data_IF_821009864754
#
_entry.id   IF_821009864754
#
_cell.length_a   1.000
_cell.length_b   1.000
_cell.length_c   1.000
_cell.angle_alpha   90.00
_cell.angle_beta   90.00
_cell.angle_gamma   90.00
#
_symmetry.space_group_name_H-M   'P 1'
#
loop_
_entity.id
_entity.type
_entity.pdbx_description
1 polymer ?
#
# COMPACT_ATOMS: atom_id res chain seq x y z
N UNK A 1 10.76 2.69 26.07
CA UNK A 1 12.12 2.71 25.86
C UNK A 1 12.80 2.57 24.60
N UNK A 2 13.38 3.75 24.19
CA UNK A 2 14.38 3.73 23.44
C UNK A 2 14.67 3.05 22.37
N UNK A 3 14.31 2.48 21.13
CA UNK A 3 14.26 1.52 20.30
C UNK A 3 14.68 2.08 18.79
N UNK A 4 15.73 0.94 17.87
CA UNK A 4 15.91 1.39 17.02
C UNK A 4 14.87 0.80 15.78
N UNK A 5 14.67 1.08 14.62
CA UNK A 5 13.28 0.42 13.82
C UNK A 5 13.68 0.54 12.61
N UNK A 6 13.64 -0.83 11.68
CA UNK A 6 13.87 -0.07 10.50
C UNK A 6 12.28 -0.30 9.59
N UNK A 7 11.78 0.63 8.78
CA UNK A 7 10.78 1.00 8.10
C UNK A 7 11.01 1.20 7.01
N UNK A 8 10.66 -0.20 6.32
CA UNK A 8 10.80 -0.50 5.10
C UNK A 8 9.20 -0.32 4.21
N UNK A 9 9.14 0.97 3.17
CA UNK A 9 8.10 0.99 2.34
C UNK A 9 8.51 0.07 1.16
N UNK A 10 8.08 -0.38 0.92
CA UNK A 10 7.90 -1.18 -0.67
C UNK A 10 7.22 -0.68 -1.59
N UNK A 11 7.89 -0.98 -2.81
CA UNK A 11 7.79 0.35 -3.96
C UNK A 11 8.40 -0.34 -5.26
N UNK A 12 8.59 0.12 -6.34
CA UNK A 12 9.71 0.36 -7.14
C UNK A 12 10.23 1.52 -7.52
N UNK A 13 11.26 1.39 -7.87
CA UNK A 13 12.53 2.74 -8.75
C UNK A 13 12.03 2.92 -10.42
N UNK A 14 11.68 4.11 -10.40
CA UNK A 14 11.46 5.21 -11.67
C UNK A 14 10.47 5.76 -11.56
N UNK A 15 10.38 6.82 -12.70
CA UNK A 15 9.42 7.64 -12.76
C UNK A 15 8.10 7.10 -13.14
N UNK A 16 8.09 6.39 -13.67
CA UNK A 16 6.66 5.44 -14.26
C UNK A 16 6.01 4.89 -13.34
N UNK A 17 7.33 4.68 -12.05
CA UNK A 17 6.25 3.93 -10.61
C UNK A 17 5.66 4.96 -10.15
N UNK A 18 6.01 5.86 -10.27
CA UNK A 18 5.50 6.93 -8.97
C UNK A 18 3.80 6.99 -9.24
N UNK A 19 3.89 7.10 -7.67
CA UNK A 19 2.31 7.73 -7.65
C UNK A 19 1.36 5.96 -7.83
N UNK A 20 1.59 5.03 -8.46
CA UNK A 20 1.24 3.78 -8.96
C UNK A 20 0.42 3.08 -7.30
N UNK A 21 -0.11 1.82 -7.52
CA UNK A 21 -0.75 1.49 -6.15
C UNK A 21 0.41 0.59 -5.32
N UNK A 22 0.99 0.22 -6.16
CA UNK A 22 2.57 -1.06 -5.89
C UNK A 22 3.49 -0.13 -5.02
N UNK A 23 3.22 0.90 -5.17
CA UNK A 23 4.51 2.27 -4.59
C UNK A 23 3.62 2.95 -3.29
N UNK A 24 2.87 2.15 -3.13
CA UNK A 24 1.74 3.26 -1.92
C UNK A 24 3.18 2.76 -0.48
N UNK A 25 3.91 1.69 -0.27
CA UNK A 25 4.81 1.87 0.68
C UNK A 25 5.72 3.22 0.96
N UNK A 26 6.47 3.36 -0.86
CA UNK A 26 6.73 4.48 -0.60
C UNK A 26 6.31 5.90 -0.42
N UNK A 27 4.78 5.74 -1.23
CA UNK A 27 4.31 6.95 -0.27
C UNK A 27 4.19 7.64 1.02
N UNK A 28 4.17 6.31 1.86
CA UNK A 28 4.19 6.08 3.18
C UNK A 28 5.17 6.64 3.67
N UNK A 29 6.50 6.30 3.10
CA UNK A 29 7.40 6.30 4.18
C UNK A 29 8.25 7.81 3.43
N UNK A 30 7.56 8.50 2.16
CA UNK A 30 7.50 9.74 1.63
C UNK A 30 6.85 11.05 2.78
N UNK A 31 5.51 9.75 3.66
CA UNK A 31 5.28 11.12 4.21
C UNK A 31 6.08 11.24 5.42
N UNK A 32 6.22 10.07 6.36
CA UNK A 32 6.97 10.05 7.16
C UNK A 32 8.04 10.73 7.52
N UNK A 33 8.93 11.34 6.20
CA UNK A 33 9.91 11.97 6.32
C UNK A 33 9.74 13.37 5.98
N UNK A 34 8.54 13.75 5.17
CA UNK A 34 7.74 14.53 5.20
C UNK A 34 7.27 15.24 6.58
N UNK A 35 6.65 14.71 7.20
CA UNK A 35 5.94 14.89 8.73
C UNK A 35 7.27 15.17 9.95
N UNK A 36 8.15 14.83 9.50
CA UNK A 36 10.18 15.02 10.15
C UNK A 36 10.90 16.17 9.36
N UNK A 37 10.44 16.31 8.72
CA UNK A 37 10.99 17.39 8.07
C UNK A 37 12.23 16.56 7.60
N UNK A 38 12.44 15.62 7.12
CA UNK A 38 13.61 14.44 6.78
C UNK A 38 13.93 14.45 5.11
N UNK A 39 14.85 14.30 4.77
CA UNK A 39 15.16 14.43 3.54
C UNK A 39 15.86 12.58 2.97
N UNK A 40 15.01 12.27 1.71
CA UNK A 40 16.10 10.81 1.35
C UNK A 40 17.26 11.13 1.38
N UNK A 41 18.28 10.31 1.29
CA UNK A 41 19.62 10.36 0.49
C UNK A 41 19.85 8.59 0.17
N UNK A 42 20.45 8.74 -1.22
CA UNK A 42 20.60 7.39 -2.08
C UNK A 42 22.06 6.66 -1.17
N UNK A 43 21.17 5.65 -0.51
CA UNK A 43 22.59 4.69 -0.25
C UNK A 43 22.59 3.14 -1.20
N UNK A 44 23.12 2.37 -0.11
CA UNK A 44 23.16 1.05 -1.11
C UNK A 44 21.84 0.65 -0.77
N UNK A 45 21.51 -0.13 -2.18
CA UNK A 45 20.32 -1.18 -1.92
C UNK A 45 18.77 0.05 -1.86
N UNK A 46 19.31 1.11 -1.57
CA UNK A 46 18.42 2.01 -1.38
C UNK A 46 18.18 3.00 -0.76
N UNK A 47 16.87 4.09 -0.91
CA UNK A 47 17.32 5.59 -0.55
C UNK A 47 16.55 5.39 0.72
N UNK A 48 17.52 6.51 2.05
CA UNK A 48 17.30 6.34 3.29
C UNK A 48 16.94 7.43 4.19
N UNK A 49 15.93 7.56 4.49
CA UNK A 49 15.91 9.29 6.04
C UNK A 49 15.57 8.21 7.12
N UNK A 50 16.40 9.25 7.98
CA UNK A 50 16.59 9.19 9.61
C UNK A 50 15.62 9.95 10.16
N UNK A 51 14.45 9.49 11.38
CA UNK A 51 13.63 9.97 11.90
C UNK A 51 13.89 9.98 12.96
N UNK A 52 13.37 10.82 14.12
CA UNK A 52 13.35 10.52 15.45
C UNK A 52 11.62 10.66 15.56
N UNK A 53 11.03 9.98 16.93
CA UNK A 53 9.61 9.67 17.23
C UNK A 53 9.74 9.47 18.70
N UNK A 54 9.53 10.45 19.70
CA UNK A 54 9.64 9.99 21.06
C UNK A 54 10.50 9.32 21.60
N UNK A 55 11.61 10.18 21.03
CA UNK A 55 12.85 8.93 21.90
C UNK A 55 13.24 7.97 20.88
N UNK A 56 12.22 7.15 19.93
CA UNK A 56 12.72 5.75 19.07
C UNK A 56 13.38 6.50 18.14
N UNK A 57 14.44 5.70 17.42
CA UNK A 57 15.05 6.25 15.90
C UNK A 57 14.40 5.27 14.74
N UNK A 58 13.64 6.12 13.96
CA UNK A 58 13.26 5.27 12.60
C UNK A 58 14.38 5.23 11.38
N UNK A 59 14.59 4.23 10.92
CA UNK A 59 15.19 4.63 9.70
C UNK A 59 14.24 4.36 8.52
N UNK A 60 13.64 5.14 7.80
CA UNK A 60 13.20 4.90 6.79
C UNK A 60 13.93 4.50 5.78
N UNK A 61 13.83 3.24 4.81
CA UNK A 61 14.06 2.57 3.57
C UNK A 61 12.86 2.47 2.74
N UNK A 62 13.20 3.26 1.28
CA UNK A 62 13.07 3.02 -0.01
C UNK A 62 13.84 2.16 -0.43
N UNK A 63 13.31 0.61 -0.53
CA UNK A 63 14.73 -0.33 -1.72
C UNK A 63 14.70 0.40 -2.53
N UNK A 64 16.08 0.58 -3.63
CA UNK A 64 16.30 0.49 -4.79
C UNK A 64 16.81 -0.59 -5.47
N UNK A 65 16.06 -1.72 -5.33
CA UNK A 65 16.02 -3.47 -6.07
C UNK A 65 14.14 -3.29 -6.40
N UNK A 66 14.30 -4.22 -7.88
CA UNK A 66 12.70 -4.32 -8.07
C UNK A 66 11.89 -5.10 -7.10
N UNK A 67 10.63 -5.23 -6.91
CA UNK A 67 9.85 -5.48 -6.00
C UNK A 67 9.50 -6.91 -5.68
N UNK A 68 10.43 -8.00 -6.27
CA UNK A 68 10.53 -8.97 -6.55
C UNK A 68 12.19 -9.60 -5.76
N UNK A 69 13.24 -8.24 -5.29
CA UNK A 69 14.26 -8.49 -4.82
C UNK A 69 14.60 -7.53 -3.62
N UNK A 70 13.48 -6.99 -2.93
CA UNK A 70 13.33 -5.90 -1.69
C UNK A 70 13.77 -6.83 -0.73
N UNK A 71 13.74 -8.19 -0.63
CA UNK A 71 14.72 -8.70 0.53
C UNK A 71 15.86 -8.80 0.73
N UNK A 72 16.46 -8.31 -0.43
CA UNK A 72 18.25 -7.68 -0.35
C UNK A 72 17.88 -6.78 0.39
N UNK A 73 17.30 -5.68 0.15
CA UNK A 73 17.59 -4.65 0.45
C UNK A 73 17.38 -4.13 2.35
N UNK A 74 15.93 -5.11 2.61
CA UNK A 74 15.71 -5.36 3.68
C UNK A 74 16.97 -5.93 4.90
N UNK A 75 17.43 -6.70 4.26
CA UNK A 75 18.60 -7.46 5.04
C UNK A 75 19.40 -7.08 5.22
N UNK A 76 20.15 -6.29 4.20
CA UNK A 76 21.07 -5.24 4.22
C UNK A 76 21.00 -4.07 5.56
N UNK A 77 20.34 -3.69 5.16
CA UNK A 77 19.76 -2.84 6.54
C UNK A 77 18.86 -2.91 7.71
N UNK A 78 19.10 -4.49 7.74
CA UNK A 78 18.23 -4.68 9.06
C UNK A 78 19.51 -5.38 10.20
N UNK A 79 19.77 -4.53 10.97
CA UNK A 79 20.81 -4.82 11.90
C UNK A 79 20.35 -5.24 13.02
N UNK A 80 19.59 -6.19 13.57
CA UNK A 80 19.16 -6.16 14.76
C UNK A 80 17.88 -5.52 15.46
N UNK A 81 16.76 -4.55 13.92
CA UNK A 81 16.40 -3.70 14.41
C UNK A 81 14.85 -4.50 14.33
N UNK A 82 13.90 -3.85 14.97
CA UNK A 82 12.67 -4.44 14.70
C UNK A 82 11.91 -3.40 13.77
N UNK A 83 11.50 -4.62 12.55
CA UNK A 83 11.43 -4.59 11.50
C UNK A 83 9.58 -4.51 11.17
N UNK A 84 9.52 -3.20 10.63
CA UNK A 84 8.16 -3.51 9.88
C UNK A 84 8.04 -2.75 8.45
N UNK A 85 7.17 -3.84 7.94
CA UNK A 85 7.06 -3.68 6.50
C UNK A 85 5.72 -2.93 5.81
N UNK A 86 5.74 -1.84 5.02
CA UNK A 86 4.53 -1.11 4.57
C UNK A 86 4.56 -2.12 3.08
N UNK A 87 3.46 -2.12 2.87
CA UNK A 87 2.97 -2.64 1.46
C UNK A 87 1.63 -2.72 0.93
N UNK A 88 1.43 -2.68 -0.39
CA UNK A 88 -0.03 -2.54 -0.33
C UNK A 88 -0.80 -4.37 -0.34
N UNK A 89 -2.25 -4.72 -0.49
CA UNK A 89 -2.83 -5.62 -0.46
C UNK A 89 -4.03 -5.45 -0.86
N UNK A 90 -4.29 -6.41 -2.04
CA UNK A 90 -5.72 -6.60 -2.34
C UNK A 90 -6.71 -7.19 -2.13
N UNK A 91 -6.20 -7.76 -1.25
CA UNK A 91 -7.64 -8.58 -0.47
C UNK A 91 -8.16 -7.51 0.59
N UNK A 92 -7.63 -6.13 0.61
CA UNK A 92 -7.95 -5.19 1.14
C UNK A 92 -8.98 -3.94 0.96
N UNK A 93 -10.20 -3.87 1.21
CA UNK A 93 -10.90 -2.27 0.32
C UNK A 93 -9.76 -1.16 0.18
N UNK A 94 -10.14 -0.45 -1.23
CA UNK A 94 -9.11 0.27 -1.32
C UNK A 94 -9.14 1.71 0.14
N UNK A 95 -7.98 2.37 0.64
CA UNK A 95 -8.19 3.38 1.80
C UNK A 95 -8.36 2.51 3.24
N UNK A 96 -8.57 1.10 3.07
CA UNK A 96 -8.50 0.59 4.64
C UNK A 96 -6.64 0.39 4.70
N UNK A 97 -6.36 0.64 6.11
CA UNK A 97 -5.07 0.09 6.79
C UNK A 97 -5.29 -0.86 7.66
N UNK A 98 -4.56 -1.98 7.84
CA UNK A 98 -4.04 -2.86 8.88
C UNK A 98 -2.70 -3.29 8.91
N UNK A 99 -2.76 -3.49 10.41
CA UNK A 99 -1.48 -3.96 10.85
C UNK A 99 -1.60 -5.00 11.32
N UNK A 100 -0.34 -6.30 11.14
CA UNK A 100 -0.51 -7.57 11.42
C UNK A 100 0.96 -7.79 11.75
N UNK A 101 1.61 -8.11 13.20
CA UNK A 101 2.50 -8.59 13.35
C UNK A 101 3.62 -10.06 12.55
N UNK A 102 2.37 -10.58 12.40
CA UNK A 102 2.99 -11.53 11.51
C UNK A 102 2.07 -12.02 10.10
N UNK A 103 2.24 -13.00 9.60
CA UNK A 103 1.35 -13.22 8.44
C UNK A 103 1.87 -14.08 6.71
N UNK A 104 1.21 -14.91 6.16
CA UNK A 104 2.10 -14.71 4.73
C UNK A 104 2.48 -13.79 4.00
N UNK A 105 2.53 -13.54 2.70
CA UNK A 105 3.27 -12.60 1.80
C UNK A 105 1.32 -12.28 0.59
N UNK A 106 0.51 -13.04 0.89
CA UNK A 106 -0.47 -13.18 0.22
C UNK A 106 -0.41 -12.94 -0.87
N UNK A 107 0.74 -13.35 -1.75
CA UNK A 107 0.79 -13.32 -3.54
C UNK A 107 1.58 -11.85 -3.43
N UNK A 108 1.95 -11.29 -2.40
CA UNK A 108 2.92 -10.15 -2.60
C UNK A 108 4.37 -9.93 -3.10
N UNK A 109 4.73 -10.18 -4.01
CA UNK A 109 6.37 -10.49 -4.62
C UNK A 109 7.34 -9.98 -3.43
N UNK A 110 7.29 -8.48 -3.20
CA UNK A 110 8.33 -7.90 -2.44
C UNK A 110 8.21 -8.39 -1.05
N UNK A 111 6.98 -9.05 -0.59
CA UNK A 111 7.04 -9.77 0.92
C UNK A 111 7.53 -11.34 1.04
N UNK A 112 7.18 -12.13 -0.49
CA UNK A 112 7.57 -13.32 -0.54
C UNK A 112 9.27 -13.67 -0.62
N UNK A 113 9.86 -12.46 -1.28
CA UNK A 113 11.16 -11.88 -1.30
C UNK A 113 11.82 -11.40 0.16
N UNK A 114 11.27 -10.99 0.70
CA UNK A 114 11.73 -10.56 2.11
C UNK A 114 11.90 -12.02 3.14
N UNK A 115 10.49 -12.69 3.14
CA UNK A 115 10.19 -14.05 3.49
C UNK A 115 11.09 -15.15 3.35
N UNK A 116 11.43 -15.06 2.10
CA UNK A 116 12.76 -16.07 1.44
C UNK A 116 13.82 -15.81 2.18
N UNK A 117 14.59 -14.25 1.95
CA UNK A 117 16.13 -13.64 2.13
C UNK A 117 15.89 -13.98 4.03
N UNK A 118 14.47 -13.63 4.86
CA UNK A 118 15.11 -13.54 6.33
C UNK A 118 14.76 -15.01 7.19
N UNK A 119 14.29 -15.57 5.75
CA UNK A 119 14.10 -17.18 6.43
C UNK A 119 12.61 -17.03 7.45
N UNK A 120 12.25 -16.13 7.53
CA UNK A 120 10.72 -15.80 8.54
C UNK A 120 10.07 -15.28 8.02
N UNK A 121 8.47 -14.95 8.28
CA UNK A 121 7.57 -14.13 7.94
C UNK A 121 6.89 -13.43 9.51
N UNK A 122 7.61 -13.33 10.70
CA UNK A 122 7.57 -13.08 12.00
C UNK A 122 8.10 -11.80 12.10
N UNK A 123 7.65 -10.35 11.33
CA UNK A 123 7.87 -9.39 11.41
C UNK A 123 6.61 -8.45 11.23
N UNK A 124 6.45 -7.39 11.33
CA UNK A 124 5.33 -6.55 12.04
C UNK A 124 5.06 -5.90 10.01
N UNK A 125 3.94 -5.77 9.69
CA UNK A 125 3.39 -5.24 8.47
C UNK A 125 2.30 -4.05 8.50
N UNK A 126 2.29 -2.98 8.28
CA UNK A 126 1.37 -2.32 7.12
C UNK A 126 0.50 -2.39 5.99
N UNK A 127 -0.72 -2.64 5.88
CA UNK A 127 -0.86 -3.62 4.77
C UNK A 127 -2.35 -2.30 4.55
N UNK A 128 -2.02 -1.56 3.21
CA UNK A 128 -2.57 -0.57 2.75
C UNK A 128 -3.59 -1.09 1.48
N UNK A 129 -4.86 -1.01 1.82
CA UNK A 129 -5.77 -1.77 0.96
C UNK A 129 -5.79 -1.17 -0.08
N UNK A 130 -5.58 -1.55 -1.90
CA UNK A 130 -6.05 -0.99 -2.85
C UNK A 130 -7.07 -1.75 -4.24
N UNK A 131 -7.25 -2.35 -2.89
CA UNK A 131 -8.61 -3.30 -3.77
C UNK A 131 -8.23 -4.26 -4.89
N UNK A 132 -9.39 -5.30 -5.53
CA UNK A 132 -9.10 -6.06 -6.69
C UNK A 132 -9.81 -6.22 -7.58
N UNK A 133 -10.35 -5.14 -8.10
CA UNK A 133 -11.10 -4.38 -8.91
C UNK A 133 -10.83 -4.86 -10.45
N UNK A 134 -9.94 -5.69 -10.68
CA UNK A 134 -9.40 -6.34 -11.60
C UNK A 134 -10.11 -7.28 -12.71
N UNK A 135 -9.93 -7.44 -13.67
CA UNK A 135 -10.34 -8.75 -14.60
C UNK A 135 -9.00 -10.19 -14.62
N UNK A 136 -9.67 -11.08 -14.69
CA UNK A 136 -8.41 -12.48 -14.81
C UNK A 136 -7.36 -12.07 -15.30
N UNK A 137 -6.44 -12.35 -14.83
CA UNK A 137 -4.74 -11.87 -15.61
C UNK A 137 -4.51 -10.01 -15.22
N UNK A 138 -5.59 -9.45 -14.87
CA UNK A 138 -5.15 -7.84 -14.95
C UNK A 138 -4.70 -7.67 -13.77
N UNK A 139 -3.74 -8.62 -12.84
CA UNK A 139 -3.26 -8.16 -12.19
C UNK A 139 -2.17 -7.49 -11.76
N UNK A 140 -1.17 -7.01 -12.86
CA UNK A 140 -0.13 -6.81 -12.90
C UNK A 140 -1.10 -4.99 -13.60
N UNK A 141 -1.70 -4.69 -14.42
CA UNK A 141 -1.58 -3.80 -15.07
C UNK A 141 -2.26 -2.35 -13.74
N UNK A 142 -3.30 -3.43 -12.74
CA UNK A 142 -3.84 -2.56 -11.55
C UNK A 142 -3.10 -2.26 -11.12
N UNK A 143 -1.87 -2.75 -10.12
CA UNK A 143 -0.60 -2.54 -9.32
C UNK A 143 0.00 -2.00 -9.47
N UNK A 144 0.47 -1.68 -10.79
CA UNK A 144 1.63 -0.96 -11.60
C UNK A 144 0.12 0.35 -12.34
N UNK A 145 -0.84 0.34 -12.10
CA UNK A 145 -1.86 1.68 -12.20
C UNK A 145 -1.92 3.01 -11.06
N UNK A 146 -2.17 3.27 -11.47
CA UNK A 146 -2.12 5.29 -10.01
C UNK A 146 -3.79 4.58 -9.89
N UNK A 147 -3.80 5.27 -8.38
CA UNK A 147 -5.34 6.22 -8.07
C UNK A 147 -5.94 7.28 -8.61
N UNK A 148 -7.09 6.52 -9.00
CA UNK A 148 -7.97 8.05 -10.01
C UNK A 148 -9.11 8.06 -9.15
N UNK A 149 -9.71 9.36 -9.33
CA UNK A 149 -11.15 9.73 -9.25
C UNK A 149 -11.17 9.93 -7.89
N UNK A 150 -12.03 8.95 -7.14
CA UNK A 150 -12.03 8.62 -5.48
C UNK A 150 -11.15 7.75 -4.85
N UNK A 151 -10.34 6.75 -5.58
CA UNK A 151 -9.61 6.54 -4.35
C UNK A 151 -8.03 7.48 -4.32
N UNK A 152 -8.02 8.17 -5.04
CA UNK A 152 -6.79 9.71 -5.33
C UNK A 152 -7.30 10.02 -3.79
N UNK A 153 -8.60 10.93 -3.98
CA UNK A 153 -9.31 11.52 -3.41
C UNK A 153 -9.28 11.33 -1.97
N UNK A 154 -8.67 9.94 -1.40
CA UNK A 154 -8.78 9.34 -0.50
C UNK A 154 -6.92 9.23 0.33
N UNK A 155 -6.25 8.77 -0.87
CA UNK A 155 -4.73 9.14 -0.22
C UNK A 155 -4.34 9.72 0.84
N UNK A 156 -4.63 10.87 0.83
CA UNK A 156 -4.12 11.68 1.82
C UNK A 156 -4.11 11.30 3.58
N UNK A 157 -5.61 11.06 3.16
CA UNK A 157 -5.64 10.29 4.66
C UNK A 157 -5.71 9.24 5.08
N UNK A 158 -5.62 7.92 3.60
CA UNK A 158 -4.80 6.87 4.02
C UNK A 158 -2.93 6.47 4.62
N UNK A 159 -2.67 7.67 3.50
CA UNK A 159 -1.22 7.59 4.02
C UNK A 159 -0.99 8.72 5.37
N UNK A 160 -1.91 9.38 5.67
CA UNK A 160 -1.99 9.98 7.33
C UNK A 160 -1.81 8.45 8.28
N UNK A 161 -3.36 8.10 7.77
CA UNK A 161 -3.36 6.72 8.86
C UNK A 161 -2.27 5.26 9.11
N UNK A 162 -1.86 5.40 7.90
CA UNK A 162 -0.60 4.26 7.50
C UNK A 162 0.63 5.15 8.81
N UNK A 163 0.88 6.23 8.30
CA UNK A 163 2.33 6.87 8.95
C UNK A 163 1.48 6.74 10.42
N UNK A 164 1.17 7.36 11.05
CA UNK A 164 0.28 7.22 11.92
C UNK A 164 0.56 6.21 12.92
N UNK A 165 0.04 4.64 11.99
CA UNK A 165 0.40 3.36 12.38
C UNK A 165 1.89 2.67 12.81
N UNK A 166 2.70 3.84 11.67
CA UNK A 166 4.53 3.59 12.23
C UNK A 166 4.64 4.12 13.14
N UNK A 167 4.38 5.26 13.87
CA UNK A 167 4.66 5.74 14.90
C UNK A 167 4.02 5.63 15.90
N UNK A 168 3.08 4.72 16.47
CA UNK A 168 2.58 4.11 17.24
C UNK A 168 2.54 2.74 17.55
N UNK A 169 3.42 1.97 16.80
CA UNK A 169 4.26 0.99 16.66
C UNK A 169 5.76 1.33 17.22
N UNK A 170 6.23 2.04 16.52
CA UNK A 170 7.34 2.43 17.46
C UNK A 170 7.86 2.89 18.72
N UNK A 171 6.34 3.74 19.53
CA UNK A 171 6.47 4.73 20.57
C UNK A 171 5.63 3.95 21.65
N UNK A 172 4.95 2.61 21.40
CA UNK A 172 3.91 1.71 22.11
C UNK A 172 3.99 0.31 21.68
N UNK A 173 4.75 -0.28 20.82
CA UNK A 173 4.85 -2.00 20.56
C UNK A 173 3.62 -2.34 19.49
N UNK A 174 4.03 -3.40 19.39
CA UNK A 174 3.15 -3.84 18.29
C UNK A 174 1.68 -3.94 18.54
N UNK A 175 1.71 -4.54 19.74
CA UNK A 175 -0.12 -4.95 20.30
C UNK A 175 -0.93 -3.90 20.26
N UNK A 176 -0.46 -2.91 20.94
CA UNK A 176 -0.75 -1.65 21.42
C UNK A 176 -1.41 -1.17 20.04
N UNK A 177 -0.47 -0.76 19.19
CA UNK A 177 -0.21 0.01 18.33
C UNK A 177 -1.65 -0.67 16.55
N UNK A 178 -1.44 -2.11 17.20
CA UNK A 178 -2.05 -2.91 15.70
C UNK A 178 -3.50 -2.34 16.13
N UNK A 179 -3.91 -2.65 17.98
CA UNK A 179 -5.12 -2.68 17.98
C UNK A 179 -6.13 -1.21 17.44
N UNK A 180 -4.87 -0.32 17.73
CA UNK A 180 -5.46 1.11 17.33
C UNK A 180 -5.63 1.08 16.02
N UNK A 181 -4.76 0.63 15.31
CA UNK A 181 -4.63 0.63 13.65
C UNK A 181 -5.32 0.20 12.63
N UNK A 182 -5.77 -1.11 13.70
CA UNK A 182 -7.18 -1.92 13.38
C UNK A 182 -8.07 -1.42 13.81
N UNK A 183 -8.61 -0.55 14.47
CA UNK A 183 -10.09 0.18 14.53
C UNK A 183 -10.74 0.91 13.69
N UNK A 184 -11.73 0.74 13.37
CA UNK A 184 -12.62 1.38 12.54
C UNK A 184 -12.26 2.85 12.91
N UNK A 185 -11.53 4.09 12.18
CA UNK A 185 -11.85 5.32 12.28
C UNK A 185 -12.86 6.02 13.21
N UNK A 186 -14.29 5.57 12.49
CA UNK A 186 -15.94 5.88 12.57
C UNK A 186 -16.07 5.13 14.10
N UNK A 187 -15.57 4.86 14.94
CA UNK A 187 -15.55 4.19 15.82
C UNK A 187 -15.11 5.09 17.44
N UNK A 188 -14.29 5.60 16.72
CA UNK A 188 -12.85 6.23 17.36
C UNK A 188 -13.26 7.90 17.80
N UNK A 189 -14.55 8.63 17.32
CA UNK A 189 -14.85 9.47 17.16
C UNK A 189 -16.39 9.32 18.00
N UNK A 190 -15.87 10.71 19.43
CA UNK A 190 -16.81 10.59 20.24
C UNK A 190 -18.46 10.88 19.75
N UNK A 191 -19.49 9.63 20.38
CA UNK A 191 -20.77 9.59 20.00
C UNK A 191 -21.13 11.05 20.39
N UNK A 192 -20.97 12.33 19.46
CA UNK A 192 -22.27 13.24 19.55
C UNK A 192 -23.27 12.91 20.42
N UNK A 193 -24.08 13.29 21.37
CA UNK A 193 -25.45 13.16 21.79
C UNK A 193 -25.96 13.61 21.34
N UNK A 194 -26.97 13.23 20.24
CA UNK A 194 -27.79 13.67 19.72
C UNK A 194 -29.51 13.68 20.79
N UNK A 195 -30.14 14.95 20.87
CA UNK A 195 -31.12 14.77 21.66
C UNK A 195 -31.97 14.11 20.97
N UNK A 196 -32.78 13.27 21.76
CA UNK A 196 -34.01 12.62 21.34
C UNK A 196 -35.54 13.71 20.96
N UNK A 197 -35.19 13.73 19.72
CA UNK A 197 -36.72 14.16 19.17
C UNK A 197 -37.54 12.99 19.24
N UNK A 198 -38.96 13.20 19.38
CA UNK A 198 -39.88 12.40 19.35
C UNK A 198 -40.82 12.41 17.95
N UNK A 199 -41.20 11.41 17.33
CA UNK A 199 -42.42 10.59 16.38
C UNK A 199 -42.83 11.99 15.81
N UNK A 200 -42.98 11.16 14.17
CA UNK A 200 -44.22 10.75 13.98
C UNK A 200 -44.16 10.07 12.59
N UNK A 201 -45.31 9.48 12.10
CA UNK A 201 -45.12 8.49 11.40
C UNK A 201 -45.38 9.16 10.34
N UNK A 202 -45.46 9.08 8.83
CA UNK A 202 -46.42 8.68 7.20
C UNK A 202 -45.28 8.26 6.25
N UNK A 203 -46.02 7.00 5.62
CA UNK A 203 -46.49 6.49 4.60
C UNK A 203 -45.45 7.03 2.92
N UNK A 204 -45.55 6.08 2.43
CA UNK A 204 -44.89 6.01 0.95
C UNK A 204 -46.04 6.47 0.34
N UNK A 205 -45.86 6.63 -1.32
CA UNK A 205 -45.72 5.74 -1.82
C UNK A 205 -44.91 5.67 -3.37
N UNK A 206 -44.55 4.59 -3.79
CA UNK A 206 -44.05 3.85 -5.16
C UNK A 206 -44.22 4.73 -6.39
N UNK A 207 -43.47 5.41 -7.55
CA UNK A 207 -43.63 4.71 -8.99
C UNK A 207 -42.62 4.63 -9.38
N UNK A 208 -42.35 3.54 -10.30
CA UNK A 208 -42.11 2.89 -11.53
C UNK A 208 -41.86 3.42 -12.56
N UNK A 209 -40.81 3.03 -13.40
CA UNK A 209 -39.94 2.71 -14.53
C UNK A 209 -39.95 3.82 -15.55
N UNK A 210 -38.77 3.66 -16.60
CA UNK A 210 -39.05 3.29 -17.81
C UNK A 210 -37.74 3.05 -18.27
N UNK A 211 -37.15 2.09 -19.10
CA UNK A 211 -36.39 1.87 -20.24
C UNK A 211 -35.62 2.85 -21.61
N UNK A 212 -34.41 3.31 -22.08
CA UNK A 212 -34.19 3.19 -23.11
C UNK A 212 -32.64 3.38 -23.51
N UNK A 213 -32.71 2.06 -24.66
CA UNK A 213 -31.52 1.56 -25.28
C UNK A 213 -30.73 2.61 -26.23
N UNK A 214 -29.77 2.88 -26.90
CA UNK A 214 -28.81 2.92 -28.10
C UNK A 214 -27.92 2.50 -27.96
N UNK A 215 -27.38 2.27 -28.64
CA UNK A 215 -25.81 1.92 -29.14
C UNK A 215 -25.91 2.24 -30.75
N UNK A 216 -25.41 2.48 -31.67
CA UNK A 216 -24.22 1.79 -32.45
C UNK A 216 -23.04 2.93 -32.54
N UNK A 217 -21.40 1.58 -32.97
CA UNK A 217 -20.95 1.20 -34.34
C UNK A 217 -19.74 1.93 -34.45
N UNK A 218 -18.57 1.81 -34.14
CA UNK A 218 -17.61 1.30 -35.57
C UNK A 218 -16.68 2.18 -36.20
N UNK A 219 -15.74 2.08 -36.32
CA UNK A 219 -14.78 2.19 -37.42
C UNK A 219 -13.29 1.78 -36.69
N UNK A 220 -13.14 0.79 -37.66
CA UNK A 220 -11.18 0.14 -37.49
C UNK A 220 -10.39 1.56 -38.65
N UNK A 221 -8.87 1.52 -38.23
CA UNK A 221 -8.00 1.47 -39.01
C UNK A 221 -6.91 1.45 -38.25
N UNK A 222 -6.57 0.32 -39.58
CA UNK A 222 -5.15 -0.64 -39.39
C UNK A 222 -4.14 0.23 -39.81
N UNK A 223 -2.87 0.34 -38.83
CA UNK A 223 -1.53 0.67 -38.88
C UNK A 223 -0.53 -0.17 -38.91
N UNK A 224 0.19 -0.32 -39.81
CA UNK A 224 1.76 -1.45 -39.24
C UNK A 224 2.61 -1.21 -38.30
N UNK A 225 2.64 -1.85 -37.52
CA UNK A 225 3.88 -1.34 -36.53
C UNK A 225 5.41 -2.07 -36.77
N UNK A 226 6.22 -1.13 -36.66
CA UNK A 226 7.56 -1.91 -36.67
C UNK A 226 7.86 -2.60 -35.13
N UNK A 227 9.12 -3.40 -35.03
CA UNK A 227 9.30 -4.51 -33.92
C UNK A 227 9.77 -3.40 -32.78
N UNK A 228 8.46 -3.03 -31.70
CA UNK A 228 9.39 -2.78 -30.63
C UNK A 228 9.93 -3.12 -29.51
N UNK A 229 10.64 -2.88 -29.08
CA UNK A 229 11.50 -3.36 -27.76
C UNK A 229 10.94 -3.55 -27.31
N UNK A 230 10.41 -4.86 -26.40
CA UNK A 230 9.39 -5.09 -25.03
C UNK A 230 9.90 -4.19 -24.17
N UNK A 231 8.80 -3.73 -23.86
CA UNK A 231 8.56 -2.51 -22.65
C UNK A 231 9.20 -3.30 -21.83
N UNK A 232 9.46 -2.81 -20.42
CA UNK A 232 9.89 -3.26 -18.77
C UNK A 232 8.84 -3.76 -18.50
N UNK A 233 7.40 -3.35 -18.51
CA UNK A 233 5.93 -3.96 -18.68
C UNK A 233 6.13 -5.22 -19.12
N UNK A 234 6.39 -5.71 -20.40
CA UNK A 234 6.65 -6.41 -21.04
C UNK A 234 7.92 -7.78 -20.11
N UNK A 235 8.50 -7.38 -19.97
CA UNK A 235 10.08 -8.01 -19.31
C UNK A 235 9.30 -8.42 -18.36
N UNK A 236 9.07 -7.87 -17.65
CA UNK A 236 8.02 -8.25 -15.55
C UNK A 236 6.89 -8.96 -16.03
N UNK A 237 5.96 -9.10 -17.19
CA UNK A 237 4.77 -9.89 -17.30
C UNK A 237 5.50 -10.79 -17.52
N UNK A 238 6.75 -11.46 -18.49
CA UNK A 238 7.34 -12.59 -18.88
C UNK A 238 7.97 -13.52 -17.52
N UNK A 239 8.43 -12.38 -16.73
CA UNK A 239 9.01 -12.62 -15.30
C UNK A 239 7.70 -13.56 -14.15
N UNK A 240 6.77 -12.99 -14.45
CA UNK A 240 5.58 -13.33 -13.85
C UNK A 240 5.25 -14.62 -13.90
N UNK A 241 4.81 -14.64 -15.11
CA UNK A 241 4.68 -16.09 -15.72
C UNK A 241 5.57 -17.45 -15.81
N UNK A 242 6.45 -16.59 -15.17
CA UNK A 242 7.37 -17.63 -15.54
C UNK A 242 7.32 -18.26 -14.20
N UNK A 243 6.81 -17.99 -13.37
CA UNK A 243 7.26 -18.51 -11.46
C UNK A 243 5.57 -18.14 -11.02
N UNK A 244 4.83 -18.43 -11.98
CA UNK A 244 3.34 -18.86 -11.40
C UNK A 244 2.93 -20.52 -12.28
N UNK A 245 4.17 -21.60 -12.46
CA UNK A 245 3.92 -22.80 -13.23
C UNK A 245 4.92 -22.95 -12.14
N UNK A 246 5.38 -23.26 -11.42
CA UNK A 246 5.80 -24.03 -10.59
C UNK A 246 4.46 -23.72 -9.03
#
# INVERSE_FOLDING_TARGET
MAGKYLIAGLGNIGAEYAGTRHNIGFMVADRLAEDAGAVFKTDRLGSVAEISYRGSKLILLKPSTYMNLSGKAVSYWMQKENLMVICDDLALPVGTVRMRKKGSDGGHNGLANINQILGTSDYCRIRVGIGNGFPRGGQVDYVLGRFEGEEAAKLPEVLKRAAQGVKDFAFMGADRAMNICNTDPKKLEPKESKPKESGSEQSEPKKTATVSETSPQTAENIAEAEPKELSFKDKLLNLFRKYSKE
#
